data_IF_274513649026
#
_entry.id   IF_274513649026
#
_cell.length_a   1.000
_cell.length_b   1.000
_cell.length_c   1.000
_cell.angle_alpha   90.00
_cell.angle_beta   90.00
_cell.angle_gamma   90.00
#
_symmetry.space_group_name_H-M   'P 1'
#
loop_
_entity.id
_entity.type
_entity.pdbx_description
1 polymer ?
#
# COMPACT_ATOMS: atom_id res chain seq x y z
N UNK A 1 -44.54 -20.52 -0.69
CA UNK A 1 -43.59 -20.66 0.17
C UNK A 1 -42.41 -19.32 -0.45
N UNK A 2 -43.07 -18.55 -0.20
CA UNK A 2 -42.52 -16.99 -0.86
C UNK A 2 -40.72 -16.53 -0.58
N UNK A 3 -40.67 -16.43 -1.50
CA UNK A 3 -39.17 -16.15 -1.91
C UNK A 3 -38.92 -14.72 -1.82
N UNK A 4 -38.36 -14.08 -0.60
CA UNK A 4 -38.02 -12.49 -0.60
C UNK A 4 -36.83 -12.48 -1.35
N UNK A 5 -37.06 -12.08 -2.67
CA UNK A 5 -36.17 -11.70 -3.69
C UNK A 5 -36.24 -9.81 -3.42
N UNK A 6 -34.72 -9.74 -2.75
CA UNK A 6 -34.32 -7.83 -2.57
C UNK A 6 -33.85 -7.83 -4.05
N UNK A 7 -34.94 -7.25 -4.75
CA UNK A 7 -34.56 -6.59 -5.83
C UNK A 7 -33.87 -4.92 -5.71
N UNK A 8 -32.81 -5.08 -6.16
CA UNK A 8 -31.51 -3.64 -6.56
C UNK A 8 -32.19 -2.99 -7.54
N UNK A 9 -31.89 -1.49 -7.44
CA UNK A 9 -32.84 -0.80 -8.97
C UNK A 9 -31.99 -0.69 -9.97
N UNK A 10 -32.54 -1.00 -10.95
CA UNK A 10 -31.69 -0.88 -12.51
C UNK A 10 -31.59 -0.17 -12.81
N UNK A 11 -29.95 0.37 -13.24
CA UNK A 11 -29.77 1.80 -13.96
C UNK A 11 -30.46 2.03 -14.85
N UNK A 12 -31.53 3.05 -14.68
CA UNK A 12 -32.53 3.92 -15.30
C UNK A 12 -31.90 5.34 -15.49
N UNK A 13 -31.99 5.37 -16.95
CA UNK A 13 -31.77 6.83 -17.63
C UNK A 13 -32.69 8.04 -17.53
N UNK A 14 -32.45 8.77 -16.92
CA UNK A 14 -32.96 10.27 -16.34
C UNK A 14 -33.45 10.14 -15.09
N UNK A 15 -33.68 10.85 -13.85
CA UNK A 15 -32.95 12.60 -14.47
C UNK A 15 -32.44 12.90 -13.32
N UNK A 16 -31.75 13.85 -13.48
CA UNK A 16 -30.89 14.55 -12.45
C UNK A 16 -31.21 15.02 -10.79
N UNK A 17 -30.74 14.05 -9.95
CA UNK A 17 -30.47 14.59 -8.38
C UNK A 17 -29.18 14.75 -7.94
N UNK A 18 -29.15 15.89 -8.38
CA UNK A 18 -27.74 16.72 -7.66
C UNK A 18 -27.72 16.53 -6.29
N UNK A 19 -28.34 15.76 -5.02
CA UNK A 19 -27.11 15.97 -3.81
C UNK A 19 -26.02 15.90 -3.90
N UNK A 20 -24.89 16.32 -4.34
CA UNK A 20 -23.78 16.58 -4.21
C UNK A 20 -23.22 16.85 -3.01
N UNK A 21 -23.05 16.03 -2.52
CA UNK A 21 -21.77 16.60 -0.73
C UNK A 21 -21.25 17.44 -1.21
N UNK A 22 -21.47 18.60 -0.87
CA UNK A 22 -20.08 19.80 -1.29
C UNK A 22 -18.87 19.75 0.16
N UNK A 23 -18.07 18.57 -0.86
CA UNK A 23 -16.77 18.54 -0.12
C UNK A 23 -16.39 19.92 -0.65
N UNK A 24 -15.69 20.84 1.07
CA UNK A 24 -15.38 22.07 1.04
C UNK A 24 -13.72 22.19 0.58
N UNK A 25 -14.00 22.09 -0.71
CA UNK A 25 -12.52 21.84 -1.65
C UNK A 25 -11.07 22.74 -0.99
N UNK A 26 -10.29 21.70 -0.44
CA UNK A 26 -9.58 22.23 0.45
C UNK A 26 -8.02 22.95 -0.85
N UNK A 27 -6.97 23.74 0.30
CA UNK A 27 -6.19 23.69 -0.71
C UNK A 27 -5.31 22.80 -1.03
N UNK A 28 -5.00 21.77 -0.12
CA UNK A 28 -4.79 20.38 -1.19
C UNK A 28 -5.15 19.55 -2.33
N UNK A 29 -6.31 19.97 -2.41
CA UNK A 29 -7.24 19.42 -3.40
C UNK A 29 -6.80 20.31 -4.44
N UNK A 30 -6.61 21.68 -4.49
CA UNK A 30 -5.91 22.24 -5.65
C UNK A 30 -5.17 22.18 -6.24
N UNK A 31 -3.77 21.68 -5.29
CA UNK A 31 -2.48 21.45 -5.46
C UNK A 31 -2.47 20.62 -6.32
N UNK A 32 -3.18 19.47 -5.43
CA UNK A 32 -3.10 17.77 -6.20
C UNK A 32 -3.89 18.02 -7.76
N UNK A 33 -4.60 18.50 -7.75
CA UNK A 33 -4.91 18.56 -9.41
C UNK A 33 -4.25 19.48 -10.13
N UNK A 34 -3.63 21.00 -9.63
CA UNK A 34 -2.06 21.42 -10.17
C UNK A 34 -0.92 20.71 -10.63
N UNK A 35 -0.72 19.61 -9.86
CA UNK A 35 0.03 18.24 -10.04
C UNK A 35 -0.50 17.34 -11.39
N UNK A 36 -1.73 17.26 -10.70
CA UNK A 36 -2.15 15.89 -12.31
C UNK A 36 -1.71 17.02 -13.54
N UNK A 37 -2.07 18.32 -13.34
CA UNK A 37 -2.14 19.02 -15.08
C UNK A 37 -0.15 19.01 -15.07
N UNK A 38 0.25 19.28 -14.34
CA UNK A 38 1.93 19.27 -14.10
C UNK A 38 2.70 18.12 -14.99
N UNK A 39 1.87 16.75 -14.48
CA UNK A 39 1.94 15.49 -14.62
C UNK A 39 2.46 15.01 -16.36
N UNK A 40 1.24 15.53 -16.89
CA UNK A 40 0.85 15.44 -18.15
C UNK A 40 1.10 16.77 -19.18
N UNK A 41 2.16 17.49 -18.66
CA UNK A 41 3.05 18.52 -19.78
C UNK A 41 3.54 18.11 -20.39
N UNK A 42 3.34 18.10 -21.50
CA UNK A 42 4.36 17.59 -22.77
C UNK A 42 5.56 18.92 -22.13
N UNK A 43 7.00 18.24 -22.41
CA UNK A 43 8.13 19.13 -21.92
C UNK A 43 7.71 19.73 -20.80
N UNK A 44 7.38 18.96 -19.69
CA UNK A 44 7.40 19.81 -18.36
C UNK A 44 8.46 20.33 -17.77
N UNK A 45 9.66 19.82 -17.64
CA UNK A 45 11.32 20.60 -17.47
C UNK A 45 11.31 21.80 -18.46
N UNK A 46 11.22 21.74 -19.86
CA UNK A 46 11.41 23.12 -20.72
C UNK A 46 10.28 24.07 -20.50
N UNK A 47 9.14 23.83 -20.18
CA UNK A 47 7.99 24.56 -19.95
C UNK A 47 8.10 25.44 -18.55
N UNK A 48 8.52 24.22 -17.28
CA UNK A 48 8.84 25.32 -16.22
C UNK A 48 9.98 26.37 -16.39
N UNK A 49 11.37 25.87 -16.86
CA UNK A 49 12.32 26.44 -17.05
C UNK A 49 11.57 28.32 -17.39
N UNK A 50 10.37 27.79 -18.77
CA UNK A 50 10.32 29.00 -19.14
C UNK A 50 9.13 29.74 -18.35
N UNK A 51 8.55 29.55 -17.85
CA UNK A 51 6.73 29.60 -17.06
C UNK A 51 7.21 29.24 -15.52
N UNK A 52 7.71 29.37 -15.06
CA UNK A 52 8.24 28.90 -13.40
C UNK A 52 6.92 29.40 -12.42
N UNK A 53 6.58 29.80 -12.90
CA UNK A 53 5.05 30.62 -12.07
C UNK A 53 4.37 29.53 -11.67
N UNK A 54 3.80 28.41 -12.24
CA UNK A 54 2.75 27.36 -12.60
C UNK A 54 3.33 26.28 -11.47
N UNK A 55 4.63 26.41 -11.42
CA UNK A 55 5.48 25.27 -10.41
C UNK A 55 5.78 26.02 -8.57
N UNK A 56 5.84 27.40 -9.21
CA UNK A 56 6.06 28.04 -7.81
C UNK A 56 4.87 27.94 -6.55
N UNK A 57 3.33 28.10 -7.55
CA UNK A 57 2.04 28.04 -6.80
C UNK A 57 2.10 26.82 -6.09
N UNK A 58 2.33 25.64 -6.67
CA UNK A 58 2.53 24.06 -6.24
C UNK A 58 3.49 23.83 -5.10
N UNK A 59 4.89 24.58 -5.43
CA UNK A 59 6.25 24.24 -4.56
C UNK A 59 5.85 24.65 -3.25
N UNK A 60 5.25 26.21 -3.11
CA UNK A 60 4.72 26.56 -1.67
C UNK A 60 3.87 26.02 -0.74
N UNK A 61 2.56 24.93 -1.75
CA UNK A 61 2.04 24.61 -1.18
C UNK A 61 2.08 23.76 -0.51
N UNK A 62 3.50 22.80 -1.47
CA UNK A 62 4.39 21.19 -1.00
C UNK A 62 5.42 21.66 0.14
N UNK A 63 5.80 22.68 0.51
CA UNK A 63 6.48 23.03 1.40
C UNK A 63 5.85 23.42 2.46
N UNK A 64 4.71 24.08 2.66
CA UNK A 64 3.94 24.03 3.92
C UNK A 64 3.36 22.85 4.18
N UNK A 65 2.91 22.12 3.20
CA UNK A 65 2.38 21.09 3.48
C UNK A 65 3.36 19.61 4.10
N UNK A 66 4.18 19.99 4.08
CA UNK A 66 5.94 19.15 4.46
C UNK A 66 5.79 19.60 6.11
N UNK A 67 6.17 20.79 5.96
CA UNK A 67 5.95 21.43 7.70
C UNK A 67 4.84 20.61 8.43
N UNK A 68 4.05 21.17 7.41
CA UNK A 68 2.32 20.67 8.41
C UNK A 68 2.07 19.12 9.19
N UNK A 69 2.56 18.02 8.17
CA UNK A 69 3.22 16.95 8.21
C UNK A 69 3.74 16.29 9.15
N UNK A 70 5.32 17.02 9.05
CA UNK A 70 6.35 15.88 9.63
C UNK A 70 7.36 17.14 10.31
N UNK A 71 7.12 18.07 10.55
CA UNK A 71 8.16 19.12 11.33
C UNK A 71 6.94 20.07 12.69
N UNK A 72 5.95 19.80 12.48
CA UNK A 72 4.79 20.46 13.64
C UNK A 72 4.81 19.27 14.47
N UNK A 73 4.37 19.78 16.40
CA UNK A 73 3.97 19.11 17.19
C UNK A 73 2.76 18.34 17.13
N UNK A 74 1.81 18.92 15.68
CA UNK A 74 0.32 18.49 15.67
C UNK A 74 0.81 18.19 13.99
N UNK A 75 0.32 16.47 14.19
CA UNK A 75 0.98 16.18 12.74
C UNK A 75 -0.59 16.52 11.60
N UNK A 76 -0.72 17.34 10.46
CA UNK A 76 -2.13 17.20 9.88
C UNK A 76 -1.85 16.42 8.99
N UNK A 77 -3.40 15.43 9.02
CA UNK A 77 -3.92 14.40 8.63
C UNK A 77 -3.86 14.68 6.68
N UNK A 78 -4.52 15.88 6.74
CA UNK A 78 -4.99 16.50 5.02
C UNK A 78 -3.12 16.65 4.44
N UNK A 79 -2.07 16.89 5.30
CA UNK A 79 -1.11 16.87 4.83
C UNK A 79 -0.57 15.98 4.41
N UNK A 80 -0.80 15.15 4.90
CA UNK A 80 -0.37 13.50 4.97
C UNK A 80 -1.02 13.40 3.48
N UNK A 81 -1.99 13.11 3.55
CA UNK A 81 -2.77 12.04 2.61
C UNK A 81 -2.41 13.15 1.28
N UNK A 82 -1.86 14.07 1.49
CA UNK A 82 -2.01 15.37 0.16
C UNK A 82 -0.88 14.83 -0.15
N UNK A 83 0.42 14.73 0.73
CA UNK A 83 2.27 14.55 0.28
C UNK A 83 2.04 13.03 -0.12
N UNK A 84 1.07 11.93 -0.07
CA UNK A 84 1.23 10.60 -0.06
C UNK A 84 0.73 10.45 -1.25
N UNK A 85 -0.26 11.34 -1.80
CA UNK A 85 -0.60 11.38 -2.56
C UNK A 85 0.11 12.02 -4.21
N UNK A 86 0.97 13.12 -3.45
CA UNK A 86 1.90 13.51 -4.60
C UNK A 86 2.70 12.20 -4.93
N UNK A 87 3.31 11.80 -4.17
CA UNK A 87 4.78 10.98 -3.92
C UNK A 87 4.42 9.43 -4.65
N UNK A 88 3.17 9.21 -4.26
CA UNK A 88 2.24 7.69 -5.14
C UNK A 88 2.18 8.14 -6.61
N UNK A 89 2.00 9.25 -6.84
CA UNK A 89 1.57 9.85 -8.34
C UNK A 89 2.70 9.75 -9.48
N UNK A 90 3.88 10.29 -8.48
CA UNK A 90 5.53 9.97 -8.99
C UNK A 90 5.78 8.40 -9.12
N UNK A 91 5.71 7.86 -8.26
CA UNK A 91 6.19 6.78 -7.77
C UNK A 91 5.61 5.70 -9.08
N UNK A 92 4.16 5.77 -9.04
CA UNK A 92 3.33 4.63 -10.15
C UNK A 92 4.01 4.74 -11.59
N UNK A 93 4.97 5.57 -11.79
CA UNK A 93 5.38 6.20 -13.26
C UNK A 93 6.52 4.65 -13.18
N UNK A 94 6.94 4.55 -12.15
CA UNK A 94 7.86 2.96 -12.39
C UNK A 94 7.04 1.90 -11.97
N UNK A 95 5.97 2.03 -12.49
CA UNK A 95 5.23 0.63 -13.04
C UNK A 95 4.45 0.60 -14.02
N UNK A 96 4.09 0.43 -15.31
CA UNK A 96 3.51 -0.10 -16.17
C UNK A 96 1.86 -0.39 -16.21
N UNK A 97 0.53 0.06 -16.20
CA UNK A 97 -0.66 0.23 -16.01
C UNK A 97 -1.47 -0.14 -17.16
N UNK A 98 -0.64 -0.41 -18.27
CA UNK A 98 -1.51 -0.62 -19.36
C UNK A 98 -2.95 0.38 -19.73
N UNK A 99 -2.34 1.52 -19.36
CA UNK A 99 -3.19 2.74 -19.58
C UNK A 99 -2.64 4.13 -20.75
N UNK A 100 -3.11 5.13 -21.20
CA UNK A 100 -2.43 5.86 -21.83
C UNK A 100 -1.35 6.25 -21.58
N UNK A 101 -0.43 6.26 -22.74
CA UNK A 101 0.87 6.40 -22.77
C UNK A 101 1.79 7.26 -22.73
N UNK A 102 0.35 8.33 -22.74
CA UNK A 102 1.08 9.99 -22.72
C UNK A 102 1.26 10.38 -21.12
N UNK A 103 0.89 9.11 -20.31
CA UNK A 103 0.36 9.13 -18.66
C UNK A 103 2.00 9.01 -18.02
N UNK A 104 2.86 8.48 -18.87
CA UNK A 104 3.95 8.59 -19.19
C UNK A 104 5.25 9.39 -19.32
N UNK A 105 4.61 10.65 -19.75
CA UNK A 105 5.20 11.29 -20.63
C UNK A 105 6.95 12.33 -19.85
N UNK A 106 6.42 12.23 -18.62
CA UNK A 106 7.30 12.85 -17.64
C UNK A 106 7.88 12.03 -16.59
N UNK A 107 8.09 10.62 -16.77
CA UNK A 107 8.48 9.65 -16.20
C UNK A 107 9.83 9.70 -15.80
N UNK A 108 10.67 10.71 -16.36
CA UNK A 108 12.11 11.19 -16.28
C UNK A 108 12.54 12.43 -16.38
N UNK A 109 11.17 13.38 -15.24
CA UNK A 109 11.14 15.06 -15.50
C UNK A 109 12.34 15.24 -14.07
N UNK A 110 12.78 15.82 -14.11
CA UNK A 110 14.12 16.49 -13.23
C UNK A 110 13.29 17.47 -12.24
N UNK A 111 12.34 18.17 -12.29
CA UNK A 111 11.55 18.64 -11.64
C UNK A 111 10.07 18.02 -10.87
N UNK A 112 9.54 16.44 -11.28
CA UNK A 112 8.85 15.92 -10.54
C UNK A 112 10.30 14.67 -9.30
N UNK A 113 11.31 14.02 -10.05
CA UNK A 113 12.16 13.91 -9.03
C UNK A 113 12.68 14.82 -7.25
N UNK A 114 12.97 16.20 -7.87
CA UNK A 114 12.79 17.35 -7.04
C UNK A 114 11.76 17.35 -6.10
N UNK A 115 10.53 17.47 -6.73
CA UNK A 115 9.38 17.12 -5.63
C UNK A 115 9.50 15.71 -4.49
N UNK A 116 9.63 14.87 -5.77
CA UNK A 116 9.69 13.39 -4.65
C UNK A 116 10.84 13.81 -3.39
N UNK A 117 11.66 13.73 -3.88
CA UNK A 117 13.03 13.84 -2.96
C UNK A 117 12.89 14.98 -2.02
N UNK A 118 12.36 16.11 -1.87
CA UNK A 118 11.76 16.81 -1.04
C UNK A 118 10.67 16.29 0.12
N UNK A 119 9.62 15.30 -0.47
CA UNK A 119 8.63 14.76 0.41
C UNK A 119 9.32 13.70 0.91
N UNK A 120 10.28 12.73 0.54
CA UNK A 120 10.92 11.60 0.86
C UNK A 120 11.84 12.05 1.99
N UNK A 121 12.78 13.01 1.55
CA UNK A 121 13.29 13.61 3.12
C UNK A 121 13.25 14.20 4.49
N UNK A 122 12.11 14.76 4.30
CA UNK A 122 11.14 14.90 4.99
C UNK A 122 10.39 13.66 5.85
N UNK A 123 9.62 12.96 5.46
CA UNK A 123 8.86 12.43 5.36
C UNK A 123 9.76 10.79 6.33
N UNK A 124 11.11 10.48 5.63
CA UNK A 124 11.94 9.47 6.39
C UNK A 124 12.67 9.74 7.49
N UNK A 125 12.90 11.30 7.66
CA UNK A 125 13.16 11.54 9.01
C UNK A 125 12.44 11.84 10.17
N UNK A 126 10.87 11.85 9.33
CA UNK A 126 10.10 11.62 10.47
C UNK A 126 9.65 10.44 10.54
N UNK A 127 9.67 8.97 10.04
CA UNK A 127 9.77 7.83 9.89
C UNK A 127 10.84 7.36 11.25
N UNK A 128 12.06 7.41 10.73
CA UNK A 128 13.11 7.33 11.29
C UNK A 128 13.28 7.83 12.93
N UNK A 129 12.52 9.04 13.31
CA UNK A 129 12.54 9.68 14.65
C UNK A 129 11.60 8.94 15.29
N UNK A 130 10.54 7.47 14.56
CA UNK A 130 9.88 6.65 15.10
C UNK A 130 10.72 5.52 16.27
N UNK A 131 12.09 5.08 15.87
CA UNK A 131 12.80 4.31 16.26
C UNK A 131 14.32 4.91 16.96
N UNK A 132 14.40 3.68 17.87
CA UNK A 132 15.77 3.82 18.48
C UNK A 132 16.61 3.14 17.73
N UNK A 133 16.87 3.67 16.71
CA UNK A 133 18.35 3.58 16.04
C UNK A 133 19.21 3.01 16.66
N UNK A 134 19.99 3.65 17.47
CA UNK A 134 21.22 3.47 17.99
C UNK A 134 20.84 1.67 18.87
N UNK A 135 19.91 1.60 19.87
CA UNK A 135 19.35 0.79 19.80
C UNK A 135 19.56 -0.63 19.09
N UNK A 136 18.97 -0.49 17.91
CA UNK A 136 18.84 -1.62 16.81
C UNK A 136 20.17 -1.81 16.73
N UNK A 137 21.11 -1.07 16.46
CA UNK A 137 22.51 -1.31 16.21
C UNK A 137 23.06 -2.04 16.97
N UNK A 138 22.38 -1.92 18.52
CA UNK A 138 23.59 -3.13 19.52
C UNK A 138 22.78 -4.20 19.30
N UNK A 139 22.01 -4.69 18.53
CA UNK A 139 20.77 -5.98 18.54
C UNK A 139 21.65 -6.90 17.95
N UNK A 140 21.46 -8.66 18.67
CA UNK A 140 22.01 -9.65 17.46
C UNK A 140 20.62 -9.85 16.59
N UNK A 141 21.17 -9.13 15.47
CA UNK A 141 20.23 -8.84 14.13
C UNK A 141 18.96 -9.98 14.10
N UNK A 142 20.06 -11.56 14.29
CA UNK A 142 19.62 -12.55 13.80
C UNK A 142 18.87 -12.93 15.03
N UNK A 143 18.84 -12.99 16.00
CA UNK A 143 17.59 -13.77 17.14
C UNK A 143 16.93 -12.45 17.19
N UNK A 144 16.71 -11.27 16.60
CA UNK A 144 15.80 -10.07 16.63
C UNK A 144 14.58 -10.60 15.85
N UNK A 145 15.32 -11.01 14.36
CA UNK A 145 14.44 -11.53 13.34
C UNK A 145 13.68 -12.83 13.69
N UNK A 146 14.69 -13.88 14.61
CA UNK A 146 13.64 -14.86 14.91
C UNK A 146 12.68 -14.65 16.08
N UNK A 147 12.66 -13.92 16.54
CA UNK A 147 11.70 -13.41 17.73
C UNK A 147 10.45 -12.13 17.46
N UNK A 148 10.88 -11.76 16.27
CA UNK A 148 9.80 -10.77 15.81
C UNK A 148 9.24 -11.64 14.62
N UNK A 149 9.87 -12.81 14.33
CA UNK A 149 8.56 -13.49 13.46
C UNK A 149 8.19 -14.21 14.22
N UNK A 150 8.74 -14.83 14.85
CA UNK A 150 8.02 -15.71 16.11
C UNK A 150 6.41 -15.24 16.54
N UNK A 151 6.71 -13.98 17.18
CA UNK A 151 5.87 -13.41 18.10
C UNK A 151 4.35 -13.29 16.95
N UNK A 152 4.67 -12.44 15.55
CA UNK A 152 3.99 -12.15 14.11
C UNK A 152 3.38 -13.13 13.59
N UNK A 153 4.11 -14.09 13.67
CA UNK A 153 3.21 -15.62 12.99
C UNK A 153 2.20 -16.01 13.30
N UNK A 154 1.43 -15.71 14.90
CA UNK A 154 -0.12 -15.88 14.99
C UNK A 154 -0.13 -14.96 16.70
N UNK A 155 -0.16 -13.58 16.00
CA UNK A 155 -0.76 -12.65 17.22
C UNK A 155 -1.76 -13.12 17.80
N UNK A 156 -2.07 -12.71 19.03
CA UNK A 156 -3.36 -12.36 19.73
C UNK A 156 -4.16 -11.62 18.93
N UNK A 157 -5.19 -11.26 18.66
CA UNK A 157 -6.36 -10.71 18.16
C UNK A 157 -6.59 -9.21 19.11
N UNK A 158 -6.01 -8.07 17.81
CA UNK A 158 -6.21 -6.56 18.65
C UNK A 158 -7.61 -6.47 18.25
N UNK A 159 -8.21 -5.32 18.85
CA UNK A 159 -9.50 -4.51 19.06
C UNK A 159 -9.74 -4.79 17.57
N UNK A 160 -9.31 -3.74 16.71
CA UNK A 160 -9.35 -3.96 14.96
C UNK A 160 -9.41 -5.70 14.40
N UNK A 161 -8.58 -6.33 14.55
CA UNK A 161 -9.09 -7.54 13.88
C UNK A 161 -10.18 -8.24 14.78
N UNK A 162 -10.62 -8.14 15.65
CA UNK A 162 -11.54 -8.73 16.02
C UNK A 162 -13.24 -7.94 15.81
N UNK A 163 -12.71 -6.68 15.28
CA UNK A 163 -13.91 -6.00 14.78
C UNK A 163 -14.16 -6.52 13.52
N UNK A 164 -12.95 -6.53 12.48
CA UNK A 164 -13.02 -7.17 11.66
C UNK A 164 -13.83 -8.55 11.32
N UNK A 165 -13.04 -9.49 12.37
CA UNK A 165 -13.50 -11.04 12.44
C UNK A 165 -14.84 -11.41 12.58
N UNK A 166 -15.54 -10.46 13.36
CA UNK A 166 -16.94 -10.98 14.38
C UNK A 166 -17.67 -10.09 14.01
N UNK A 167 -17.68 -8.90 13.74
CA UNK A 167 -18.37 -7.36 13.43
C UNK A 167 -18.72 -7.00 12.00
N UNK A 168 -17.36 -7.18 11.16
CA UNK A 168 -17.56 -6.27 10.16
C UNK A 168 -18.85 -6.84 8.70
N UNK A 169 -19.97 -5.58 8.48
CA UNK A 169 -20.75 -6.05 7.91
C UNK A 169 -20.02 -5.91 5.79
N UNK A 170 -21.52 -6.41 5.61
CA UNK A 170 -20.92 -6.98 3.86
C UNK A 170 -20.27 -5.83 3.45
N UNK A 171 -21.17 -4.95 3.76
CA UNK A 171 -20.71 -3.46 3.42
C UNK A 171 -19.26 -2.71 3.59
N UNK A 172 -18.93 -3.25 4.69
CA UNK A 172 -17.75 -2.91 5.80
C UNK A 172 -16.63 -3.93 4.87
N UNK A 173 -16.87 -4.88 4.47
CA UNK A 173 -15.97 -5.73 3.54
C UNK A 173 -15.72 -5.59 2.14
N UNK A 174 -17.23 -5.13 1.78
CA UNK A 174 -16.58 -4.23 0.22
C UNK A 174 -16.02 -2.98 0.37
N UNK A 175 -16.16 -2.50 1.38
CA UNK A 175 -15.24 -1.13 1.45
C UNK A 175 -13.66 -1.51 2.15
N UNK A 176 -13.54 -2.85 3.11
CA UNK A 176 -11.98 -3.28 2.76
C UNK A 176 -11.37 -3.46 1.85
N UNK A 177 -12.11 -4.29 0.53
CA UNK A 177 -11.65 -4.83 -0.95
C UNK A 177 -11.64 -3.94 -1.78
N UNK A 178 -12.40 -2.32 -1.43
CA UNK A 178 -11.91 -1.38 -2.05
C UNK A 178 -10.51 -0.89 -2.05
N UNK A 179 -10.35 -0.74 -0.78
CA UNK A 179 -9.39 -0.33 -0.02
C UNK A 179 -7.97 -1.47 -0.47
N UNK A 180 -8.24 -2.15 -0.34
CA UNK A 180 -7.24 -3.30 -0.46
C UNK A 180 -6.91 -3.20 -1.98
N UNK A 181 -8.10 -3.26 -2.71
CA UNK A 181 -7.76 -3.06 -3.95
C UNK A 181 -6.56 -2.19 -4.96
N UNK A 182 -6.06 -1.47 -3.99
CA UNK A 182 -4.82 -0.81 -4.51
C UNK A 182 -3.57 -1.38 -4.73
N UNK A 183 -3.31 -2.35 -3.78
CA UNK A 183 -2.60 -2.87 -3.93
C UNK A 183 -2.32 -4.55 -4.69
N UNK A 184 -3.80 -5.13 -3.86
CA UNK A 184 -4.24 -6.50 -4.58
C UNK A 184 -4.04 -6.32 -6.01
N UNK A 185 -4.20 -5.74 -6.89
CA UNK A 185 -4.84 -5.82 -8.25
C UNK A 185 -3.55 -5.46 -8.81
N UNK A 186 -2.70 -5.10 -8.50
CA UNK A 186 -1.06 -4.55 -8.31
C UNK A 186 0.29 -5.43 -8.19
N UNK A 187 0.10 -6.66 -6.98
CA UNK A 187 0.99 -7.37 -6.19
C UNK A 187 1.85 -8.05 -6.75
N UNK A 188 2.91 -7.81 -6.08
CA UNK A 188 4.30 -8.17 -6.52
C UNK A 188 5.46 -7.38 -7.64
N UNK A 189 4.40 -6.23 -8.19
CA UNK A 189 5.11 -5.18 -8.88
C UNK A 189 6.76 -4.86 -8.48
N UNK A 190 6.81 -4.52 -6.91
CA UNK A 190 7.78 -3.98 -6.38
C UNK A 190 8.62 -4.58 -6.12
N UNK A 191 8.61 -6.01 -5.68
CA UNK A 191 9.17 -6.99 -5.55
C UNK A 191 10.50 -6.95 -6.75
N UNK A 192 9.81 -7.04 -8.34
CA UNK A 192 10.20 -7.19 -9.28
C UNK A 192 11.75 -5.91 -9.50
N UNK A 193 11.62 -4.84 -9.20
CA UNK A 193 12.47 -4.23 -8.96
C UNK A 193 13.70 -4.20 -8.13
N UNK A 194 13.66 -5.31 -6.86
CA UNK A 194 14.97 -5.45 -6.48
C UNK A 194 15.41 -6.52 -7.64
N UNK A 195 15.28 -7.18 -8.24
CA UNK A 195 15.36 -8.40 -9.23
C UNK A 195 16.77 -8.44 -9.74
N UNK A 196 16.91 -7.35 -10.15
CA UNK A 196 17.74 -6.82 -11.21
C UNK A 196 19.48 -6.67 -10.69
N UNK A 197 20.21 -7.68 -10.77
CA UNK A 197 21.50 -7.25 -10.04
C UNK A 197 22.28 -9.04 -10.51
N UNK A 198 23.57 -9.32 -9.63
CA UNK A 198 24.03 -10.24 -9.45
C UNK A 198 23.31 -11.72 -9.14
N UNK A 199 23.27 -12.88 -9.67
CA UNK A 199 22.81 -14.15 -8.57
C UNK A 199 23.70 -14.00 -7.65
N UNK A 200 22.78 -14.78 -6.79
CA UNK A 200 23.48 -15.56 -5.58
C UNK A 200 21.44 -16.59 -4.80
N UNK A 201 21.76 -17.13 -4.06
CA UNK A 201 20.58 -17.62 -3.58
C UNK A 201 19.71 -17.00 -2.76
N UNK A 202 19.88 -15.80 -2.24
CA UNK A 202 18.73 -14.31 -1.68
C UNK A 202 18.11 -14.05 -3.31
N UNK A 203 18.94 -14.50 -3.92
CA UNK A 203 18.43 -13.59 -5.30
C UNK A 203 17.40 -14.66 -5.92
N UNK A 204 17.63 -15.92 -6.00
CA UNK A 204 17.36 -16.92 -6.45
C UNK A 204 16.17 -17.06 -6.00
N UNK A 205 16.06 -16.79 -4.19
CA UNK A 205 14.54 -17.43 -3.64
C UNK A 205 13.68 -16.12 -3.55
N UNK A 206 14.21 -14.34 -3.98
CA UNK A 206 13.44 -13.65 -4.22
C UNK A 206 12.65 -13.50 -5.55
N UNK A 207 13.27 -14.20 -6.23
CA UNK A 207 12.69 -14.89 -7.93
C UNK A 207 11.95 -16.00 -7.63
N UNK A 208 12.14 -16.92 -6.40
CA UNK A 208 10.74 -17.93 -6.44
C UNK A 208 9.87 -17.35 -5.92
N UNK A 209 10.03 -16.71 -5.17
CA UNK A 209 8.51 -15.48 -4.62
C UNK A 209 7.85 -14.55 -5.39
N UNK A 210 8.64 -14.19 -6.24
CA UNK A 210 8.12 -13.42 -7.55
C UNK A 210 7.16 -14.33 -8.54
N UNK A 211 8.07 -15.69 -9.09
CA UNK A 211 6.90 -16.01 -10.12
C UNK A 211 5.54 -17.06 -9.02
N UNK A 212 5.63 -17.57 -8.29
CA UNK A 212 4.43 -17.68 -7.19
C UNK A 212 3.02 -17.17 -7.14
N UNK A 213 3.89 -15.44 -6.91
CA UNK A 213 2.68 -14.47 -7.06
C UNK A 213 2.39 -13.74 -8.36
N UNK A 214 3.25 -14.14 -9.28
CA UNK A 214 2.91 -13.98 -10.69
C UNK A 214 2.15 -15.39 -11.27
N UNK A 215 1.98 -16.41 -10.37
CA UNK A 215 1.17 -17.23 -10.78
C UNK A 215 2.11 -18.48 -11.51
N UNK A 216 3.09 -18.25 -11.35
CA UNK A 216 4.25 -19.27 -12.70
C UNK A 216 3.83 -18.47 -14.10
N UNK A 217 3.98 -17.22 -14.40
CA UNK A 217 3.57 -16.38 -15.36
C UNK A 217 2.13 -16.76 -16.10
N UNK A 218 1.05 -17.20 -15.34
CA UNK A 218 -0.23 -17.51 -16.00
C UNK A 218 -1.21 -16.85 -15.38
N UNK A 219 -1.84 -15.82 -16.30
CA UNK A 219 -2.59 -14.60 -15.46
C UNK A 219 -3.69 -15.46 -14.80
N UNK A 220 -4.44 -16.25 -15.60
CA UNK A 220 -5.33 -17.51 -14.87
C UNK A 220 -5.31 -17.41 -13.07
N UNK A 221 -3.22 -17.86 -12.91
CA UNK A 221 -3.24 -17.79 -11.67
C UNK A 221 -2.07 -17.10 -10.59
N UNK A 222 -2.31 -15.47 -11.39
CA UNK A 222 -1.91 -14.85 -10.83
C UNK A 222 -2.67 -14.13 -9.50
N UNK A 223 -1.87 -14.48 -8.25
CA UNK A 223 -2.74 -13.53 -7.09
C UNK A 223 -3.61 -12.48 -7.87
N UNK A 224 -3.31 -11.32 -8.20
CA UNK A 224 -3.93 -10.24 -8.30
C UNK A 224 -5.40 -10.79 -8.97
N UNK A 225 -5.69 -11.89 -10.20
CA UNK A 225 -6.70 -12.26 -11.15
C UNK A 225 -7.73 -13.01 -9.92
N UNK A 226 -7.34 -13.24 -8.95
CA UNK A 226 -8.14 -13.85 -7.68
C UNK A 226 -8.68 -12.48 -6.94
N UNK A 227 -8.10 -11.83 -7.23
CA UNK A 227 -8.27 -10.15 -6.35
C UNK A 227 -9.45 -9.38 -6.96
N UNK A 228 -9.53 -9.41 -8.21
CA UNK A 228 -9.90 -8.48 -9.29
C UNK A 228 -11.57 -9.84 -9.33
N UNK A 229 -11.50 -10.94 -9.05
CA UNK A 229 -12.48 -11.90 -9.46
C UNK A 229 -13.77 -11.60 -8.05
N UNK A 230 -12.60 -11.68 -7.05
CA UNK A 230 -13.80 -11.36 -5.79
C UNK A 230 -14.09 -9.65 -5.50
N UNK A 231 -13.61 -9.17 -6.48
CA UNK A 231 -14.19 -7.68 -7.11
C UNK A 231 -15.34 -8.18 -7.73
N UNK A 232 -15.31 -8.69 -8.60
CA UNK A 232 -16.16 -8.81 -9.83
C UNK A 232 -17.31 -9.37 -9.30
N UNK A 233 -17.50 -10.50 -8.62
CA UNK A 233 -18.78 -11.08 -7.47
C UNK A 233 -19.15 -9.93 -6.92
N UNK A 234 -18.61 -9.21 -6.26
CA UNK A 234 -19.33 -8.17 -5.46
C UNK A 234 -19.98 -7.03 -6.94
N UNK A 235 -19.79 -7.23 -7.98
CA UNK A 235 -19.85 -6.01 -9.20
C UNK A 235 -19.07 -4.27 -8.69
N UNK A 236 -17.95 -4.92 -8.02
CA UNK A 236 -17.31 -3.68 -8.17
C UNK A 236 -15.97 -3.44 -9.13
N UNK A 237 -15.66 -2.46 -9.38
CA UNK A 237 -14.59 -2.11 -10.37
C UNK A 237 -13.32 -3.08 -10.11
N UNK A 238 -12.64 -3.46 -11.28
CA UNK A 238 -11.87 -4.47 -11.51
C UNK A 238 -10.53 -3.38 -11.70
N UNK A 239 -10.09 -2.38 -12.56
CA UNK A 239 -9.48 -1.82 -12.92
C UNK A 239 -8.48 -0.92 -11.59
N UNK A 240 -7.33 -1.10 -11.48
CA UNK A 240 -6.13 -0.17 -10.75
C UNK A 240 -6.92 0.96 -10.53
N UNK A 241 -6.05 1.44 -9.46
CA UNK A 241 -6.60 2.75 -9.10
C UNK A 241 -8.31 3.27 -8.67
N UNK A 242 -9.51 2.40 -9.14
CA UNK A 242 -10.54 2.77 -9.91
C UNK A 242 -11.44 3.42 -7.65
N UNK A 243 -10.54 2.89 -6.83
CA UNK A 243 -10.99 3.91 -5.27
C UNK A 243 -9.90 4.27 -4.88
N UNK A 244 -8.99 5.02 -5.27
CA UNK A 244 -7.88 5.57 -4.91
C UNK A 244 -8.47 6.51 -4.00
N UNK A 245 -9.56 7.30 -3.93
CA UNK A 245 -9.99 8.24 -3.21
C UNK A 245 -10.48 7.80 -1.50
N UNK A 246 -10.81 6.63 -1.45
CA UNK A 246 -10.86 5.92 -0.75
C UNK A 246 -9.60 5.73 0.27
N UNK A 247 -8.71 5.54 -0.56
CA UNK A 247 -7.21 4.85 0.64
C UNK A 247 -6.58 5.84 1.10
N UNK A 248 -6.62 5.93 2.63
CA UNK A 248 -6.30 6.61 3.74
C UNK A 248 -4.77 6.56 3.51
N UNK A 249 -3.93 7.84 3.74
CA UNK A 249 -2.70 8.39 3.61
C UNK A 249 -1.77 6.94 4.21
N UNK A 250 -2.00 6.25 5.27
CA UNK A 250 -1.24 5.43 5.83
C UNK A 250 -1.19 4.41 5.14
N UNK A 251 -2.28 4.08 4.57
CA UNK A 251 -1.85 2.68 3.36
C UNK A 251 -1.06 3.49 1.94
N UNK A 252 -1.31 4.42 1.61
CA UNK A 252 -0.26 5.06 0.41
C UNK A 252 0.83 5.18 0.86
N UNK A 253 1.14 5.61 2.39
CA UNK A 253 2.44 5.51 3.09
C UNK A 253 3.25 4.13 3.01
N UNK A 254 2.76 3.27 3.45
CA UNK A 254 3.16 1.91 3.46
C UNK A 254 3.55 1.46 1.96
N UNK A 255 2.56 2.07 1.10
CA UNK A 255 3.09 1.87 -0.30
C UNK A 255 4.04 2.46 -0.96
N UNK A 256 4.09 3.60 -0.74
CA UNK A 256 5.64 4.51 -1.23
C UNK A 256 6.75 4.14 -0.43
N UNK A 257 6.36 3.92 0.58
CA UNK A 257 7.69 3.20 1.62
C UNK A 257 8.17 1.77 0.86
N UNK A 258 7.38 1.07 0.28
CA UNK A 258 7.89 -0.09 -0.54
C UNK A 258 8.90 0.34 -2.02
N UNK A 259 7.96 1.56 -2.66
CA UNK A 259 8.80 2.10 -3.72
C UNK A 259 10.21 2.95 -3.65
N UNK A 260 10.08 3.66 -2.02
CA UNK A 260 11.54 3.72 -1.83
C UNK A 260 12.65 2.67 -1.66
N UNK A 261 12.30 1.89 -1.02
CA UNK A 261 13.09 1.21 -0.47
C UNK A 261 13.24 -0.38 -1.94
N UNK A 262 12.63 0.24 -2.98
CA UNK A 262 12.91 -0.99 -4.24
C UNK A 262 13.74 0.00 -4.78
N UNK A 263 13.40 1.15 -5.12
CA UNK A 263 14.43 1.80 -6.12
C UNK A 263 15.69 2.19 -5.36
N UNK A 264 16.02 2.74 -3.86
CA UNK A 264 17.40 2.53 -3.43
C UNK A 264 18.00 1.15 -3.19
N UNK A 265 18.76 1.08 -3.39
CA UNK A 265 19.60 -0.19 -3.04
C UNK A 265 20.45 -0.22 -2.12
N UNK A 266 20.56 0.98 -1.80
CA UNK A 266 21.39 0.81 -0.15
C UNK A 266 20.32 0.76 0.84
N UNK A 267 18.72 0.69 0.46
CA UNK A 267 17.76 0.05 1.40
C UNK A 267 17.64 -1.59 1.22
N UNK A 268 18.47 -2.41 0.47
CA UNK A 268 18.12 -3.44 -0.05
C UNK A 268 18.21 -4.74 1.50
N UNK A 269 18.94 -4.14 2.64
CA UNK A 269 18.85 -5.23 3.45
C UNK A 269 17.15 -4.82 3.76
N UNK A 270 16.70 -3.37 4.53
CA UNK A 270 15.53 -3.01 4.94
C UNK A 270 14.39 -3.38 4.00
N UNK A 271 14.02 -3.42 2.78
CA UNK A 271 13.63 -3.87 1.95
C UNK A 271 13.43 -5.17 2.17
N UNK A 272 14.34 -6.17 2.61
CA UNK A 272 14.01 -7.86 2.66
C UNK A 272 13.60 -7.92 3.83
N UNK A 273 13.99 -6.84 5.07
CA UNK A 273 13.22 -7.06 6.60
C UNK A 273 11.79 -6.76 6.58
N UNK A 274 11.24 -5.81 5.77
CA UNK A 274 9.82 -5.78 5.19
C UNK A 274 9.29 -6.37 4.72
N UNK A 275 9.74 -7.12 3.92
CA UNK A 275 9.17 -8.18 2.91
C UNK A 275 9.08 -9.28 4.17
N UNK A 276 9.68 -9.61 4.68
CA UNK A 276 9.91 -11.07 5.91
C UNK A 276 8.73 -11.02 7.07
N UNK A 277 8.62 -9.37 7.25
CA UNK A 277 7.09 -9.26 8.31
C UNK A 277 6.36 -9.53 7.43
N UNK A 278 6.24 -8.88 6.02
CA UNK A 278 4.71 -8.96 5.37
C UNK A 278 4.25 -10.62 5.10
N UNK A 279 5.40 -11.72 4.77
CA UNK A 279 5.48 -12.96 4.26
C UNK A 279 4.84 -13.65 5.58
N UNK A 280 5.61 -13.19 6.82
CA UNK A 280 5.30 -13.85 8.21
C UNK A 280 3.70 -13.31 8.32
N UNK A 281 3.04 -12.15 8.60
CA UNK A 281 2.28 -11.67 9.03
C UNK A 281 0.96 -11.89 8.18
N UNK A 282 1.18 -11.55 7.08
CA UNK A 282 -0.29 -11.89 6.25
C UNK A 282 -0.77 -12.79 6.61
N UNK A 283 -0.92 -14.09 6.46
CA UNK A 283 -1.45 -15.30 6.62
C UNK A 283 -2.60 -15.01 7.71
N UNK A 284 -2.22 -14.11 9.08
CA UNK A 284 -2.87 -14.11 10.53
C UNK A 284 -4.17 -13.08 10.43
N UNK A 285 -3.32 -12.04 9.22
CA UNK A 285 -4.89 -11.25 8.89
C UNK A 285 -5.77 -11.79 7.80
N UNK A 286 -5.03 -12.49 7.14
CA UNK A 286 -6.18 -13.14 5.58
C UNK A 286 -7.22 -13.83 6.47
N UNK A 287 -6.38 -14.88 7.54
CA UNK A 287 -7.60 -15.99 8.01
C UNK A 287 -8.64 -15.24 9.06
N UNK A 288 -8.25 -13.66 9.35
CA UNK A 288 -9.58 -12.87 9.71
C UNK A 288 -10.50 -12.36 8.81
N UNK A 289 -10.23 -12.27 7.84
CA UNK A 289 -11.24 -11.89 6.76
C UNK A 289 -11.77 -13.01 5.89
N UNK A 290 -11.03 -14.45 6.06
CA UNK A 290 -11.50 -15.72 5.82
C UNK A 290 -13.16 -15.82 6.64
N UNK A 291 -12.63 -15.87 8.24
CA UNK A 291 -13.49 -16.14 9.25
C UNK A 291 -15.02 -15.13 8.96
N UNK A 292 -14.49 -13.22 8.61
CA UNK A 292 -15.46 -12.69 8.38
C UNK A 292 -16.48 -13.16 7.25
N UNK A 293 -15.79 -13.60 6.16
CA UNK A 293 -16.50 -13.92 4.85
C UNK A 293 -17.42 -15.35 4.89
N UNK A 294 -16.80 -16.20 5.93
CA UNK A 294 -17.87 -17.44 6.15
C UNK A 294 -18.71 -16.92 7.16
N UNK A 295 -18.60 -16.22 8.31
CA UNK A 295 -19.83 -15.63 8.75
C UNK A 295 -20.60 -14.37 8.53
N UNK A 296 -20.24 -13.88 6.80
CA UNK A 296 -21.12 -13.73 5.70
C UNK A 296 -21.94 -14.00 5.02
N UNK A 297 -21.58 -15.73 4.63
CA UNK A 297 -21.80 -16.77 3.73
C UNK A 297 -21.35 -16.25 2.01
N UNK A 298 -20.40 -15.70 2.64
CA UNK A 298 -19.71 -15.46 0.55
C UNK A 298 -19.35 -16.46 0.25
N UNK A 299 -19.50 -16.31 -1.05
CA UNK A 299 -19.00 -17.54 -2.02
C UNK A 299 -17.25 -18.07 -1.93
N UNK A 300 -17.17 -19.04 -2.38
CA UNK A 300 -15.45 -19.46 -2.57
C UNK A 300 -15.07 -18.28 -3.28
N UNK A 301 -15.51 -18.01 -4.77
CA UNK A 301 -14.88 -16.46 -5.37
C UNK A 301 -14.60 -15.59 -4.71
N UNK A 302 -15.40 -15.37 -4.03
CA UNK A 302 -15.50 -13.99 -2.81
C UNK A 302 -14.28 -14.17 -1.92
N UNK A 303 -13.86 -15.30 -1.78
CA UNK A 303 -12.24 -15.53 -0.73
C UNK A 303 -11.31 -15.96 -1.34
N UNK A 304 -10.99 -16.52 -2.34
CA UNK A 304 -10.61 -16.91 -3.22
C UNK A 304 -8.66 -16.35 -3.13
N UNK A 305 -8.79 -15.08 -3.05
CA UNK A 305 -7.19 -14.69 -2.76
C UNK A 305 -6.77 -15.30 -1.50
N UNK A 306 -8.06 -14.88 -0.05
CA UNK A 306 -7.00 -15.04 1.16
C UNK A 306 -6.83 -16.37 1.05
N UNK A 307 -7.62 -17.48 0.29
CA UNK A 307 -7.55 -18.82 0.98
C UNK A 307 -6.17 -19.41 -0.21
N UNK A 308 -5.88 -18.32 -1.52
CA UNK A 308 -4.40 -18.88 -1.46
C UNK A 308 -3.32 -18.43 -1.11
N UNK A 309 -3.24 -17.14 -0.27
CA UNK A 309 -2.30 -16.53 0.56
C UNK A 309 -2.03 -16.97 1.69
N UNK A 310 -3.26 -17.95 2.46
CA UNK A 310 -3.36 -18.48 3.45
C UNK A 310 -2.57 -19.93 3.31
N UNK A 311 -2.67 -20.57 2.24
CA UNK A 311 -2.03 -22.17 1.62
C UNK A 311 -0.95 -21.43 1.20
N UNK A 312 -0.35 -20.80 0.30
CA UNK A 312 0.98 -20.21 0.17
C UNK A 312 2.09 -19.71 0.76
N UNK A 313 1.67 -18.77 1.95
CA UNK A 313 2.65 -17.62 2.30
C UNK A 313 2.78 -18.77 3.60
N UNK A 314 2.61 -19.36 4.47
CA UNK A 314 3.25 -19.92 5.44
C UNK A 314 4.74 -20.85 4.75
N UNK A 315 5.06 -20.87 3.59
CA UNK A 315 5.97 -21.02 2.99
C UNK A 315 7.16 -20.08 3.08
N UNK A 316 6.32 -18.89 2.36
CA UNK A 316 6.70 -17.43 1.59
C UNK A 316 7.62 -17.11 2.97
N UNK A 317 6.58 -16.99 4.40
CA UNK A 317 7.40 -16.28 5.38
C UNK A 317 8.55 -17.12 6.21
N UNK A 318 8.58 -19.05 5.75
CA UNK A 318 10.01 -19.54 6.00
C UNK A 318 10.85 -18.99 5.06
N UNK A 319 11.31 -19.09 3.72
CA UNK A 319 11.93 -18.48 2.63
C UNK A 319 12.24 -17.22 3.10
N UNK A 320 11.25 -16.36 3.75
CA UNK A 320 11.94 -15.04 3.83
C UNK A 320 13.04 -14.88 5.08
N UNK A 321 12.45 -15.58 6.23
CA UNK A 321 12.97 -15.86 7.47
C UNK A 321 14.73 -16.55 7.01
N UNK A 322 14.33 -18.02 6.56
CA UNK A 322 15.54 -18.80 6.79
C UNK A 322 16.03 -18.53 5.38
N UNK A 323 15.89 -18.63 4.50
CA UNK A 323 16.32 -18.14 3.14
C UNK A 323 16.85 -17.11 2.41
N UNK A 324 16.40 -16.01 3.56
CA UNK A 324 16.58 -14.59 2.74
C UNK A 324 17.02 -13.80 4.22
N UNK A 325 16.63 -13.58 5.00
CA UNK A 325 16.76 -12.74 5.95
C UNK A 325 17.99 -12.89 7.03
N UNK A 326 17.73 -14.53 7.23
CA UNK A 326 19.23 -15.08 7.90
C UNK A 326 20.72 -14.86 7.42
N UNK A 327 20.35 -15.66 6.28
CA UNK A 327 21.58 -15.68 5.34
C UNK A 327 21.99 -13.73 5.14
N UNK A 328 21.27 -12.74 4.78
CA UNK A 328 21.52 -11.70 4.76
C UNK A 328 22.34 -11.18 5.94
N UNK A 329 21.70 -11.30 6.94
CA UNK A 329 22.29 -10.75 7.90
C UNK A 329 23.42 -11.60 8.68
N UNK A 330 24.08 -12.62 7.97
CA UNK A 330 25.27 -13.25 8.17
C UNK A 330 26.58 -12.52 7.51
N UNK A 331 25.70 -12.29 5.80
CA UNK A 331 26.89 -11.74 4.82
C UNK A 331 27.06 -10.00 5.53
N UNK A 332 26.39 -9.56 6.03
CA UNK A 332 26.34 -8.09 6.16
C UNK A 332 26.13 -7.88 7.92
N UNK A 333 27.13 -8.60 8.45
CA UNK A 333 26.81 -8.74 10.32
C UNK A 333 27.07 -7.19 10.82
N UNK A 334 27.63 -6.13 10.00
CA UNK A 334 27.96 -4.95 10.57
C UNK A 334 26.29 -3.76 9.97
N UNK A 335 25.75 -4.35 8.97
CA UNK A 335 24.55 -3.66 8.73
C UNK A 335 23.55 -4.33 8.88
N UNK A 336 23.25 -5.62 9.33
CA UNK A 336 22.09 -6.37 9.30
C UNK A 336 21.08 -5.73 10.51
N UNK A 337 21.20 -4.84 11.46
CA UNK A 337 20.21 -4.24 12.06
C UNK A 337 19.24 -3.52 11.19
N UNK A 338 19.80 -3.16 9.70
CA UNK A 338 18.96 -2.34 8.33
C UNK A 338 17.33 -3.37 8.20
N UNK A 339 17.85 -4.84 8.34
CA UNK A 339 16.70 -5.92 8.37
C UNK A 339 15.99 -6.00 9.58
N UNK A 340 16.34 -5.79 11.01
CA UNK A 340 15.63 -5.48 12.08
C UNK A 340 14.58 -3.96 11.97
N UNK A 341 15.45 -2.93 11.42
CA UNK A 341 14.74 -2.00 11.06
C UNK A 341 13.60 -1.60 9.97
N UNK A 342 14.10 -2.98 8.38
CA UNK A 342 12.94 -2.64 7.55
C UNK A 342 11.91 -3.67 8.44
N UNK A 343 12.16 -4.34 8.81
CA UNK A 343 10.88 -5.31 9.56
C UNK A 343 10.29 -4.69 10.51
N UNK A 344 10.71 -3.69 11.66
CA UNK A 344 10.06 -3.13 12.55
C UNK A 344 9.40 -1.40 11.97
N UNK A 345 9.84 -1.05 10.57
CA UNK A 345 9.19 -0.03 9.89
C UNK A 345 7.76 -0.76 9.30
N UNK A 346 8.17 -1.87 8.59
CA UNK A 346 6.83 -2.13 8.18
C UNK A 346 5.73 -3.04 9.09
N UNK A 347 5.98 -3.03 10.37
CA UNK A 347 5.15 -3.46 11.03
C UNK A 347 4.23 -2.41 11.82
N UNK A 348 5.18 -1.08 11.82
CA UNK A 348 4.40 0.13 12.67
C UNK A 348 3.64 0.68 11.24
N UNK A 349 4.29 0.50 10.01
CA UNK A 349 3.18 1.26 8.85
C UNK A 349 2.22 0.41 8.95
N UNK A 350 2.45 -0.84 8.73
CA UNK A 350 1.32 -1.83 8.52
C UNK A 350 0.20 -1.79 9.93
N UNK A 351 0.55 -1.46 10.96
CA UNK A 351 -0.53 -1.71 12.14
C UNK A 351 -1.02 0.50 11.82
N UNK A 352 -0.47 1.07 11.61
CA UNK A 352 -1.05 2.37 10.92
C UNK A 352 -2.10 1.95 10.40
N UNK A 353 -1.91 1.85 9.14
CA UNK A 353 -2.70 1.59 8.31
C UNK A 353 -3.87 0.77 8.55
N UNK A 354 -3.63 -0.15 9.17
CA UNK A 354 -4.89 -1.56 9.73
C UNK A 354 -5.92 -0.93 10.41
N UNK A 355 -5.38 0.11 11.25
CA UNK A 355 -5.83 1.26 12.25
C UNK A 355 -6.94 2.15 11.47
N UNK A 356 -6.17 2.90 10.43
CA UNK A 356 -7.12 3.47 9.15
C UNK A 356 -8.28 2.90 8.53
N UNK A 357 -8.11 1.52 7.73
CA UNK A 357 -8.59 1.46 7.49
C UNK A 357 -9.83 1.03 8.12
N UNK A 358 -9.64 0.02 9.33
CA UNK A 358 -11.09 0.07 10.44
C UNK A 358 -11.58 0.95 10.75
N UNK A 359 -10.85 2.18 10.84
CA UNK A 359 -12.25 3.87 11.36
C UNK A 359 -12.20 4.56 9.74
N UNK A 360 -12.05 4.04 8.85
CA UNK A 360 -12.78 4.62 7.52
C UNK A 360 -13.97 3.95 7.08
N UNK A 361 -13.94 2.44 7.55
CA UNK A 361 -15.18 1.62 7.20
C UNK A 361 -16.37 1.66 7.92
N UNK A 362 -15.80 1.93 9.40
CA UNK A 362 -16.69 2.51 10.64
C UNK A 362 -17.45 3.92 10.39
N UNK A 363 -16.61 4.77 9.49
CA UNK A 363 -17.15 6.02 9.10
C UNK A 363 -18.08 5.29 7.97
N UNK A 364 -17.95 4.72 6.68
CA UNK A 364 -19.01 4.29 6.03
C UNK A 364 -19.73 4.01 6.45
N UNK A 365 -19.81 2.57 7.40
CA UNK A 365 -21.23 1.87 7.86
C UNK A 365 -21.87 3.06 8.80
N UNK A 366 -21.16 3.56 9.15
CA UNK A 366 -21.83 4.74 9.69
C UNK A 366 -22.83 6.36 9.35
N UNK A 367 -22.13 6.52 7.90
CA UNK A 367 -22.79 7.21 7.16
C UNK A 367 -24.08 6.12 6.68
N UNK A 368 -23.89 5.17 5.92
CA UNK A 368 -24.92 4.08 5.63
C UNK A 368 -26.64 3.55 6.49
N UNK A 369 -26.12 3.88 8.24
CA UNK A 369 -27.42 4.01 8.91
C UNK A 369 -28.01 5.40 9.24
N UNK A 370 -27.68 6.46 8.78
CA UNK A 370 -28.37 7.66 8.88
C UNK A 370 -29.37 7.89 7.00
N UNK A 371 -28.77 7.25 6.29
CA UNK A 371 -29.40 7.57 5.23
C UNK A 371 -30.86 6.36 5.19
#
# INVERSE_FOLDING_TARGET
>A
MQSNIVMFPKPGVGEKSTQTQETTVTKYDRAEQQFIELLTMENLDARLDIKPAKANEFQQTLSMAIRAAYENDRSDEQAHLFLQRILYRINRLNLFWYDDLHNYTNERSLYLYSCRDQIEAAWQKWELAQFDLAALQQLDAKQALIERASADLNPSLSTNSRYIREELTESGYRHLLAIGSFDGLVEASNLSRVLGGAANEVQCTLVRVLLEEYGNGRLSRKHSTFFAQMLAEFGMKTEPEAYLNLVPWEVLASTNHNFLMTECKRYFLRYCGGLTYFEVAGPAVYKNYLVTAQRLGLSEVAVGYWELHIREDERHGRWMLDDVALPLAEQYPNDAWELVLGYDQQKLMSDRAADAVVRSIRQAEQAALVL
#
